data_IF_921215037191
#
_entry.id   IF_921215037191
#
_cell.length_a   1.000
_cell.length_b   1.000
_cell.length_c   1.000
_cell.angle_alpha   90.00
_cell.angle_beta   90.00
_cell.angle_gamma   90.00
#
_symmetry.space_group_name_H-M   'P 1'
#
loop_
_entity.id
_entity.type
_entity.pdbx_description
1 polymer ?
#
# COMPACT_ATOMS: atom_id res chain seq x y z
N UNK A 1 7.92 14.04 3.28
CA UNK A 1 9.61 13.63 2.61
C UNK A 1 9.34 13.20 1.87
N UNK A 2 10.28 13.10 0.34
CA UNK A 2 9.86 12.70 -0.39
C UNK A 2 10.34 11.18 -0.49
N UNK A 3 9.30 10.01 -0.50
CA UNK A 3 9.45 8.85 -0.51
C UNK A 3 9.57 7.86 -1.54
N UNK A 4 10.40 7.04 -2.00
CA UNK A 4 11.06 6.01 -3.45
C UNK A 4 9.82 5.36 -3.64
N UNK A 5 9.47 5.36 -5.13
CA UNK A 5 8.46 4.26 -4.91
C UNK A 5 8.73 2.61 -4.64
N UNK A 6 9.74 2.41 -4.22
CA UNK A 6 10.48 1.03 -3.46
C UNK A 6 9.63 1.36 -2.02
N UNK A 7 9.79 2.42 -1.82
CA UNK A 7 9.05 2.41 0.30
C UNK A 7 7.66 2.23 0.19
N UNK A 8 6.83 3.03 -1.14
CA UNK A 8 5.34 3.44 -1.08
C UNK A 8 4.87 1.42 -0.96
N UNK A 9 5.67 0.76 -2.24
CA UNK A 9 5.63 -0.58 -2.44
C UNK A 9 5.38 -0.79 -1.13
N UNK A 10 6.81 -1.27 -0.71
CA UNK A 10 6.52 -1.86 0.61
C UNK A 10 5.71 -1.47 1.78
N UNK A 11 5.36 -0.21 1.65
CA UNK A 11 4.26 0.33 3.08
C UNK A 11 2.74 -0.38 2.57
N UNK A 12 2.16 -0.30 0.77
CA UNK A 12 1.50 -0.52 0.59
C UNK A 12 1.06 -2.43 1.37
N UNK A 13 2.22 -3.16 0.58
CA UNK A 13 2.53 -4.32 1.27
C UNK A 13 2.22 -4.81 2.21
N UNK A 14 2.67 -3.82 3.65
CA UNK A 14 2.56 -3.81 4.43
C UNK A 14 1.21 -4.00 5.49
N UNK A 15 0.89 -3.20 4.79
CA UNK A 15 -0.73 -2.38 5.28
C UNK A 15 -1.21 -3.76 4.59
N UNK A 16 -1.42 -3.84 3.52
CA UNK A 16 -2.08 -5.27 3.19
C UNK A 16 -1.84 -6.83 3.53
N UNK A 17 -1.32 -7.00 4.56
CA UNK A 17 -0.52 -7.87 5.27
C UNK A 17 -1.37 -7.70 6.68
N UNK A 18 -1.44 -6.58 6.69
CA UNK A 18 -2.10 -6.06 8.41
C UNK A 18 -3.37 -6.16 7.89
N UNK A 19 -4.62 -5.29 6.93
CA UNK A 19 -5.15 -5.76 7.00
C UNK A 19 -6.13 -7.33 6.96
N UNK A 20 -5.22 -7.56 5.95
CA UNK A 20 -5.69 -9.49 5.59
C UNK A 20 -5.10 -10.46 6.61
N UNK A 21 -4.86 -10.24 7.85
CA UNK A 21 -4.16 -10.99 8.62
C UNK A 21 -5.23 -12.38 9.17
N UNK A 22 -6.29 -11.70 9.47
CA UNK A 22 -7.53 -12.28 9.62
C UNK A 22 -8.42 -12.22 9.24
N UNK A 23 -8.58 -11.74 7.85
CA UNK A 23 -9.59 -11.23 7.09
C UNK A 23 -9.80 -12.16 5.55
N UNK A 24 -8.53 -12.42 5.19
CA UNK A 24 -8.12 -12.70 3.96
C UNK A 24 -9.06 -13.76 3.46
N UNK A 25 -9.80 -13.46 2.45
CA UNK A 25 -11.01 -14.46 1.24
C UNK A 25 -10.36 -14.81 0.25
N UNK A 26 -9.50 -16.05 0.02
CA UNK A 26 -8.80 -16.46 -1.02
C UNK A 26 -10.27 -16.28 -3.00
N UNK A 27 -11.36 -16.88 -2.23
CA UNK A 27 -12.33 -16.27 -2.95
C UNK A 27 -12.42 -14.79 -3.85
N UNK A 28 -12.16 -14.18 -3.15
CA UNK A 28 -12.26 -12.39 -3.39
C UNK A 28 -11.24 -11.70 -3.32
N UNK A 29 -10.08 -11.69 -2.62
CA UNK A 29 -8.63 -11.04 -2.48
C UNK A 29 -7.95 -11.72 -3.38
N UNK A 30 -7.02 -10.88 -3.59
CA UNK A 30 -5.64 -11.34 -4.47
C UNK A 30 -4.73 -11.51 -3.57
N UNK A 31 -4.30 -12.60 -3.83
CA UNK A 31 -3.44 -13.48 -2.82
C UNK A 31 -1.81 -12.41 -3.03
N UNK A 32 -1.59 -12.52 -2.15
CA UNK A 32 0.18 -11.35 -1.39
C UNK A 32 0.83 -10.91 -2.69
N UNK A 33 1.31 -12.53 -3.45
CA UNK A 33 1.99 -12.45 -4.65
C UNK A 33 1.41 -11.52 -5.91
N UNK A 34 0.30 -11.51 -6.08
CA UNK A 34 -0.39 -10.57 -6.83
C UNK A 34 -0.87 -9.53 -6.52
N UNK A 35 -0.92 -8.99 -5.37
CA UNK A 35 -1.08 -7.53 -4.88
C UNK A 35 -0.24 -7.35 -4.98
N UNK A 36 1.22 -7.48 -4.85
CA UNK A 36 2.47 -7.45 -4.59
C UNK A 36 3.30 -7.09 -6.26
N UNK A 37 2.83 -8.18 -7.09
CA UNK A 37 3.10 -7.78 -8.43
C UNK A 37 2.16 -6.98 -9.26
N UNK A 38 0.91 -6.22 -8.88
CA UNK A 38 -0.04 -5.34 -8.84
C UNK A 38 0.90 -3.93 -8.56
N UNK A 39 1.21 -4.11 -7.32
CA UNK A 39 1.96 -2.42 -6.93
C UNK A 39 3.38 -2.24 -8.08
N UNK A 40 3.95 -3.53 -8.48
CA UNK A 40 5.33 -3.35 -8.53
C UNK A 40 4.76 -3.05 -10.37
N UNK A 41 4.02 -3.28 -10.73
CA UNK A 41 3.28 -2.28 -12.44
C UNK A 41 2.84 -1.12 -12.28
N UNK A 42 2.41 -0.54 -11.44
CA UNK A 42 1.88 0.97 -11.32
C UNK A 42 3.15 2.20 -10.83
N UNK A 43 3.00 2.73 -11.30
CA UNK A 43 3.57 4.41 -11.33
C UNK A 43 3.92 4.81 -9.63
N UNK A 44 5.04 5.93 -9.70
CA UNK A 44 4.59 6.76 -8.51
C UNK A 44 3.18 7.84 -8.12
N UNK A 45 2.93 7.99 -8.73
CA UNK A 45 1.44 8.66 -8.54
C UNK A 45 0.59 7.62 -8.59
N UNK A 46 0.41 6.40 -9.01
CA UNK A 46 -0.65 5.51 -8.97
C UNK A 46 -0.53 4.89 -7.31
N UNK A 47 1.03 4.41 -7.09
CA UNK A 47 0.99 4.60 -6.01
C UNK A 47 0.36 5.14 -4.97
N UNK A 48 0.98 6.78 -4.96
CA UNK A 48 0.42 7.62 -3.85
C UNK A 48 -1.18 7.72 -3.74
N UNK A 49 -2.22 7.53 -4.99
CA UNK A 49 -3.48 7.50 -5.07
C UNK A 49 -3.83 5.69 -4.10
N UNK A 50 -2.80 4.69 -4.75
CA UNK A 50 -3.75 3.68 -3.71
C UNK A 50 -3.34 3.27 -1.96
N UNK A 51 -2.47 4.53 -1.83
CA UNK A 51 -2.74 4.79 -0.18
C UNK A 51 -3.89 5.25 0.53
N UNK A 52 -4.96 6.09 -0.10
CA UNK A 52 -5.78 6.67 0.01
C UNK A 52 -5.40 7.32 0.96
N UNK A 53 -4.61 8.32 0.70
CA UNK A 53 -3.91 8.99 1.78
C UNK A 53 -4.45 10.91 1.00
N UNK A 54 -4.24 11.82 1.75
CA UNK A 54 -5.04 13.19 1.27
C UNK A 54 -3.58 14.44 1.92
N UNK A 55 -3.95 15.76 1.87
CA UNK A 55 -3.56 16.88 2.37
C UNK A 55 -3.28 17.63 3.12
N UNK A 56 -4.41 17.08 4.47
CA UNK A 56 -4.87 17.77 5.57
C UNK A 56 -5.27 16.59 6.82
N UNK A 57 -5.93 15.51 6.42
CA UNK A 57 -6.10 14.55 7.30
C UNK A 57 -5.12 13.13 7.95
N UNK A 58 -4.88 12.73 6.33
CA UNK A 58 -4.30 11.68 6.59
C UNK A 58 -3.55 11.15 5.47
N UNK A 59 -2.00 11.50 5.62
CA UNK A 59 -1.04 12.28 4.63
C UNK A 59 -0.04 11.02 4.50
N UNK A 60 0.19 11.14 3.41
CA UNK A 60 1.57 10.25 2.76
C UNK A 60 2.33 9.44 4.15
N UNK A 61 2.95 10.78 4.55
CA UNK A 61 3.92 10.84 5.89
C UNK A 61 2.95 10.12 7.10
N UNK A 62 2.19 9.93 7.15
CA UNK A 62 1.16 9.57 8.53
C UNK A 62 1.03 8.03 7.73
N UNK A 63 0.98 7.83 6.49
CA UNK A 63 0.87 6.31 5.69
C UNK A 63 2.12 5.69 6.34
N UNK A 64 2.77 6.42 6.04
CA UNK A 64 4.78 6.16 5.87
C UNK A 64 5.23 5.75 7.01
N UNK A 65 4.69 6.41 8.14
CA UNK A 65 4.83 5.68 9.47
C UNK A 65 4.50 5.05 10.53
N UNK A 66 2.92 4.63 9.78
CA UNK A 66 2.21 3.44 10.09
C UNK A 66 3.02 2.16 9.38
N UNK A 67 3.11 1.97 8.05
CA UNK A 67 2.89 1.05 7.35
C UNK A 67 4.58 0.85 6.82
N UNK A 68 5.45 1.91 6.62
CA UNK A 68 6.80 2.07 5.88
C UNK A 68 7.59 1.35 6.59
#
# INVERSE_FOLDING_TARGET
MEFSRRDIIQALCNEYKHLFKDAYDPGVDLSFEEYQSEMEAKTLEELIRETSTDNEFYTIDDFMKRYG
#
